data_IF_439434493871
#
_entry.id   IF_439434493871
#
_cell.length_a   1.000
_cell.length_b   1.000
_cell.length_c   1.000
_cell.angle_alpha   90.00
_cell.angle_beta   90.00
_cell.angle_gamma   90.00
#
_symmetry.space_group_name_H-M   'P 1'
#
loop_
_entity.id
_entity.type
_entity.pdbx_description
1 polymer ?
#
# COMPACT_ATOMS: atom_id res chain seq x y z
N UNK A 1 -14.55 7.94 6.46
CA UNK A 1 -14.12 6.96 5.43
C UNK A 1 -12.82 5.84 6.02
N UNK A 2 -12.87 4.53 6.17
CA UNK A 2 -11.89 3.51 6.50
C UNK A 2 -10.28 4.21 5.96
N UNK A 3 -10.72 4.38 4.58
CA UNK A 3 -9.62 4.40 3.53
C UNK A 3 -8.70 5.56 3.86
N UNK A 4 -9.49 6.98 4.02
CA UNK A 4 -8.63 8.19 3.99
C UNK A 4 -7.86 8.47 5.38
N UNK A 5 -8.70 7.73 6.52
CA UNK A 5 -8.33 6.95 7.84
C UNK A 5 -7.03 6.48 7.60
N UNK A 6 -7.02 5.17 7.28
CA UNK A 6 -5.50 4.54 6.66
C UNK A 6 -4.58 5.25 6.15
N UNK A 7 -4.88 6.46 5.58
CA UNK A 7 -3.69 7.36 4.56
C UNK A 7 -3.01 7.93 5.35
N UNK A 8 -4.09 8.39 5.85
CA UNK A 8 -3.60 9.62 6.92
C UNK A 8 -2.85 8.63 7.96
N UNK A 9 -3.00 7.92 9.00
CA UNK A 9 -2.22 6.86 9.92
C UNK A 9 -1.04 7.00 9.03
N UNK A 10 -0.88 6.39 7.65
CA UNK A 10 0.68 6.17 7.08
C UNK A 10 1.15 6.82 7.37
N UNK A 11 0.78 8.17 6.75
CA UNK A 11 1.49 9.10 6.33
C UNK A 11 2.26 9.42 7.32
N UNK A 12 1.25 9.96 8.62
CA UNK A 12 1.84 10.02 9.73
C UNK A 12 3.08 9.09 10.66
N UNK A 13 3.03 7.93 10.17
CA UNK A 13 3.99 6.89 10.72
C UNK A 13 4.91 6.85 9.92
N UNK A 14 5.27 7.37 8.85
CA UNK A 14 6.87 7.23 7.78
C UNK A 14 7.17 5.99 7.36
N UNK A 15 8.21 6.21 6.82
CA UNK A 15 9.00 4.83 6.24
C UNK A 15 10.00 4.33 7.47
N UNK A 16 10.05 3.06 7.77
CA UNK A 16 11.37 2.96 8.52
C UNK A 16 13.21 3.23 7.74
N UNK A 17 13.69 3.92 8.55
CA UNK A 17 15.08 3.86 7.84
C UNK A 17 15.66 2.51 7.40
N UNK A 18 15.35 1.45 7.82
CA UNK A 18 15.76 -0.24 7.61
C UNK A 18 14.86 -0.63 6.11
N UNK A 19 14.09 0.12 5.56
CA UNK A 19 13.70 -0.21 4.48
C UNK A 19 14.68 0.87 3.01
N UNK A 20 14.89 1.64 3.79
CA UNK A 20 15.81 2.52 2.65
C UNK A 20 16.91 1.32 1.46
N UNK A 21 16.54 1.80 0.75
CA UNK A 21 17.28 0.67 -0.58
C UNK A 21 16.53 -0.84 -0.73
N UNK A 22 15.82 -1.40 0.33
CA UNK A 22 14.94 -2.47 0.12
C UNK A 22 13.95 -2.40 -0.76
N UNK A 23 13.68 -3.38 -1.70
CA UNK A 23 13.37 -4.00 -3.21
C UNK A 23 11.84 -4.48 -2.57
N UNK A 24 10.63 -4.61 -2.68
CA UNK A 24 9.26 -4.48 -2.68
C UNK A 24 8.52 -4.88 -3.82
N UNK A 25 8.77 -5.87 -4.33
CA UNK A 25 7.85 -6.37 -5.54
C UNK A 25 8.50 -5.93 -6.39
N UNK A 26 9.89 -5.50 -6.43
CA UNK A 26 10.32 -4.86 -7.68
C UNK A 26 10.66 -3.60 -7.41
N UNK A 27 10.27 -3.14 -6.61
CA UNK A 27 10.11 -1.42 -6.47
C UNK A 27 10.88 -1.24 -4.80
N UNK A 28 11.71 0.06 -4.98
CA UNK A 28 12.46 0.19 -3.74
C UNK A 28 11.06 0.63 -3.04
N UNK A 29 11.57 0.83 -1.67
CA UNK A 29 10.11 0.72 -0.54
C UNK A 29 9.80 2.33 -0.57
N UNK A 30 10.86 3.05 -0.72
CA UNK A 30 10.11 4.48 -0.49
C UNK A 30 9.29 5.02 -1.95
N UNK A 31 10.04 4.40 -2.96
CA UNK A 31 9.44 4.68 -4.32
C UNK A 31 7.87 3.75 -4.36
N UNK A 32 7.91 2.60 -3.63
CA UNK A 32 7.01 1.87 -3.70
C UNK A 32 5.81 2.80 -3.02
N UNK A 33 5.72 3.41 -1.60
CA UNK A 33 5.44 4.05 -0.77
C UNK A 33 4.77 4.99 -1.50
N UNK A 34 5.61 5.90 -2.15
CA UNK A 34 4.62 6.84 -2.86
C UNK A 34 3.93 6.62 -4.17
N UNK A 35 4.00 5.49 -4.85
CA UNK A 35 3.06 5.00 -5.64
C UNK A 35 1.69 4.55 -4.93
N UNK A 36 1.97 3.48 -4.07
CA UNK A 36 0.87 3.24 -3.31
C UNK A 36 0.02 4.41 -2.81
N UNK A 37 0.88 5.44 -2.14
CA UNK A 37 -0.12 6.92 -2.07
C UNK A 37 -0.35 7.83 -2.48
N UNK A 38 0.05 7.75 -3.65
CA UNK A 38 -0.52 8.74 -5.02
C UNK A 38 -1.42 7.93 -5.45
N UNK A 39 -1.82 6.37 -5.96
CA UNK A 39 -2.73 5.97 -5.81
C UNK A 39 -4.13 6.09 -5.26
N UNK A 40 -3.99 6.30 -3.73
CA UNK A 40 -4.72 5.96 -2.47
C UNK A 40 -5.24 8.01 -2.69
N UNK A 41 -4.24 8.57 -2.57
CA UNK A 41 -4.88 9.90 -3.18
C UNK A 41 -5.57 10.36 -4.00
N UNK A 42 -5.66 10.04 -5.42
CA UNK A 42 -6.40 9.81 -6.77
C UNK A 42 -7.48 9.21 -6.79
N UNK A 43 -7.67 8.17 -6.00
CA UNK A 43 -9.11 7.18 -5.75
C UNK A 43 -9.78 8.21 -4.84
N UNK A 44 -9.09 8.79 -3.73
CA UNK A 44 -10.00 10.00 -2.87
C UNK A 44 -10.61 10.90 -3.42
N UNK A 45 -9.74 11.57 -4.99
CA UNK A 45 -9.81 12.21 -5.72
C UNK A 45 -11.07 12.34 -6.47
N UNK A 46 -11.19 11.06 -6.45
CA UNK A 46 -12.14 10.62 -7.83
C UNK A 46 -11.35 10.23 -9.04
N UNK A 47 -10.48 10.40 -9.55
CA UNK A 47 -9.23 10.96 -10.61
C UNK A 47 -8.91 9.56 -11.09
N UNK A 48 -8.41 8.51 -10.68
CA UNK A 48 -8.24 7.11 -10.58
C UNK A 48 -9.26 6.19 -10.65
N UNK A 49 -9.87 5.43 -11.86
CA UNK A 49 -10.12 3.93 -11.99
C UNK A 49 -8.80 2.72 -11.74
N UNK A 50 -9.62 1.83 -10.33
CA UNK A 50 -8.40 0.83 -10.81
C UNK A 50 -8.89 -0.07 -11.91
N UNK A 51 -8.23 -0.33 -12.84
CA UNK A 51 -7.87 -0.75 -14.08
C UNK A 51 -7.36 -2.43 -13.59
N UNK A 52 -7.52 -3.44 -14.56
CA UNK A 52 -6.87 -4.51 -14.41
C UNK A 52 -5.26 -4.88 -13.89
N UNK A 53 -4.72 -3.77 -14.91
CA UNK A 53 -3.00 -3.54 -14.18
C UNK A 53 -2.29 -3.40 -13.07
N UNK A 54 -3.54 -2.08 -12.69
CA UNK A 54 -3.06 -1.80 -11.14
C UNK A 54 -3.71 -2.39 -10.54
N UNK A 55 -4.88 -3.44 -10.39
CA UNK A 55 -5.17 -4.65 -9.60
C UNK A 55 -4.20 -5.24 -9.50
N UNK A 56 -3.81 -6.14 -10.57
CA UNK A 56 -2.67 -7.28 -10.33
C UNK A 56 -1.10 -6.33 -10.01
N UNK A 57 -1.10 -5.04 -9.83
CA UNK A 57 0.06 -4.51 -9.74
C UNK A 57 -0.09 -4.66 -8.02
N UNK A 58 -1.29 -4.37 -7.82
CA UNK A 58 -0.95 -4.15 -5.99
C UNK A 58 -1.63 -5.42 -5.49
N UNK A 59 -1.97 -6.59 -6.45
CA UNK A 59 -2.44 -8.25 -5.41
C UNK A 59 -0.68 -8.58 -5.25
N UNK A 60 0.08 -8.17 -6.17
CA UNK A 60 1.48 -8.42 -6.27
C UNK A 60 2.40 -8.05 -4.95
N UNK A 61 2.07 -7.00 -4.90
CA UNK A 61 3.02 -6.03 -3.52
C UNK A 61 2.24 -6.44 -2.58
N UNK A 62 0.67 -6.63 -2.34
CA UNK A 62 0.14 -7.20 -1.09
C UNK A 62 0.69 -8.76 -0.47
N UNK A 63 1.17 -9.44 -1.81
CA UNK A 63 1.53 -10.85 -1.49
C UNK A 63 3.07 -10.26 -0.76
N UNK A 64 4.08 -9.36 -1.47
CA UNK A 64 5.30 -9.50 -0.96
C UNK A 64 5.60 -8.88 0.27
N UNK A 65 4.23 -7.79 0.29
CA UNK A 65 4.29 -6.91 2.01
C UNK A 65 3.88 -8.71 3.19
N UNK A 66 2.73 -9.46 2.52
CA UNK A 66 2.83 -10.19 3.93
C UNK A 66 4.08 -11.28 4.10
N UNK A 67 4.76 -11.50 2.55
CA UNK A 67 5.61 -11.84 3.26
C UNK A 67 6.92 -11.80 3.86
N UNK A 68 7.15 -10.07 3.34
CA UNK A 68 8.03 -9.75 4.38
C UNK A 68 7.61 -9.29 5.99
N UNK A 69 6.26 -8.91 6.05
CA UNK A 69 5.57 -8.85 7.45
C UNK A 69 5.95 -9.93 8.52
N UNK A 70 5.83 -11.45 7.94
CA UNK A 70 6.04 -12.72 8.32
C UNK A 70 7.24 -12.71 9.25
N UNK A 71 8.93 -12.24 8.18
CA UNK A 71 9.59 -12.02 8.94
C UNK A 71 10.47 -10.90 9.40
N UNK A 72 9.50 -9.82 9.47
CA UNK A 72 10.31 -8.55 9.78
C UNK A 72 10.51 -8.12 11.11
N UNK A 73 11.32 -7.12 11.45
CA UNK A 73 11.33 -7.09 13.13
C UNK A 73 10.38 -6.02 13.27
N UNK A 74 9.72 -5.74 14.63
CA UNK A 74 8.57 -5.04 14.57
C UNK A 74 8.51 -3.89 14.43
N UNK A 75 9.44 -2.77 13.72
CA UNK A 75 9.21 -1.18 13.31
C UNK A 75 9.31 -1.70 11.71
N UNK A 76 9.87 -3.15 10.78
CA UNK A 76 9.26 -3.46 9.83
C UNK A 76 7.84 -3.72 9.58
N UNK A 77 7.90 -4.71 10.50
CA UNK A 77 6.45 -5.99 10.05
C UNK A 77 4.95 -4.17 10.77
N UNK A 78 5.73 -3.96 11.67
CA UNK A 78 4.18 -2.88 11.16
C UNK A 78 4.26 -1.72 9.76
N UNK A 79 5.12 -1.43 9.58
CA UNK A 79 4.96 -0.80 7.80
C UNK A 79 4.17 -1.20 7.34
N UNK A 80 5.20 -2.16 6.94
CA UNK A 80 4.45 -3.53 5.59
C UNK A 80 2.88 -3.47 6.44
N UNK A 81 2.64 -3.59 7.37
CA UNK A 81 1.07 -4.14 8.00
C UNK A 81 0.28 -2.90 7.43
N UNK A 82 0.40 -1.63 7.79
CA UNK A 82 0.05 -0.47 7.37
C UNK A 82 -0.05 -0.48 5.82
N UNK A 83 1.06 -0.26 5.29
CA UNK A 83 0.84 0.01 3.39
C UNK A 83 -0.24 -1.41 3.11
N UNK A 84 0.31 -2.58 3.76
CA UNK A 84 -0.67 -3.87 3.23
C UNK A 84 -2.44 -3.61 3.89
N UNK A 85 -2.79 -2.93 4.61
CA UNK A 85 -3.97 -2.36 4.71
C UNK A 85 -4.40 -1.44 3.81
N UNK A 86 -3.43 -0.47 3.23
CA UNK A 86 -3.69 0.84 2.40
C UNK A 86 -3.85 -0.21 1.22
N UNK A 87 -3.04 -0.98 0.93
CA UNK A 87 -3.33 -1.84 -0.30
C UNK A 87 -4.77 -2.89 -0.72
N UNK A 88 -4.49 -3.54 0.67
CA UNK A 88 -6.59 -4.06 0.80
C UNK A 88 -7.43 -3.05 0.62
N UNK A 89 -7.40 -2.13 0.90
CA UNK A 89 -8.36 -1.09 1.18
C UNK A 89 -8.97 -0.34 -0.04
N UNK A 90 -7.54 -0.67 -1.03
CA UNK A 90 -8.00 -0.45 -2.48
C UNK A 90 -8.82 -1.33 -3.24
N UNK A 91 -8.05 -2.36 -2.68
CA UNK A 91 -8.65 -3.49 -3.80
C UNK A 91 -10.65 -3.50 -3.29
N UNK A 92 -10.51 -3.95 -2.14
CA UNK A 92 -11.59 -3.73 -1.45
C UNK A 92 -12.69 -2.70 -1.99
N UNK A 93 -12.29 -1.30 -2.19
CA UNK A 93 -12.99 -0.33 -2.22
C UNK A 93 -13.23 -0.72 -4.00
N UNK A 94 -12.49 -1.13 -4.79
CA UNK A 94 -12.50 -0.93 -6.41
C UNK A 94 -13.41 -1.82 -6.25
N UNK A 95 -13.57 -3.77 -6.10
CA UNK A 95 -14.79 -4.75 -5.92
C UNK A 95 -16.30 -3.75 -5.33
N UNK A 96 -16.17 -2.99 -4.20
CA UNK A 96 -17.40 -2.47 -3.57
C UNK A 96 -18.13 -1.18 -4.95
N UNK A 97 -17.13 -0.52 -5.55
CA UNK A 97 -17.41 0.38 -6.46
C UNK A 97 -18.33 -0.36 -7.93
N UNK A 98 -17.94 -1.64 -7.92
CA UNK A 98 -18.70 -2.12 -9.23
C UNK A 98 -20.27 -3.07 -8.78
N UNK A 99 -20.28 -3.02 -7.31
CA UNK A 99 -21.67 -3.67 -7.12
C UNK A 99 -22.74 -2.66 -7.28
#
# INVERSE_FOLDING_TARGET
MQLARLWRQHKDAGCPSELVGVEIAGTEARALDEEITSCVSALLSHTLIVDERIERRLVEVRADLTRRQARAEPPVAQYCARLNELVSAVLTRDKIGHS
#
